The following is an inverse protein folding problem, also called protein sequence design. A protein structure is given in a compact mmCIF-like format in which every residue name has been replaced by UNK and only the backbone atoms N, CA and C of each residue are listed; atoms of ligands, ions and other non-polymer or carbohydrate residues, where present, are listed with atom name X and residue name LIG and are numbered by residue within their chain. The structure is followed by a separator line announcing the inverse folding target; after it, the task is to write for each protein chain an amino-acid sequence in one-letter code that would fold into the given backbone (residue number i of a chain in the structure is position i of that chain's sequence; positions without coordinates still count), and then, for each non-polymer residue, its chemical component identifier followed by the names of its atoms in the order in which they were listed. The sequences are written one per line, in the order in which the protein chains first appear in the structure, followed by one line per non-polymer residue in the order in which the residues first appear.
data_IF_273417834352
#
_entry.id   IF_273417834352
#
_cell.length_a   1.000
_cell.length_b   1.000
_cell.length_c   1.000
_cell.angle_alpha   90.00
_cell.angle_beta   90.00
_cell.angle_gamma   90.00
#
_symmetry.space_group_name_H-M   'P 1'
#
loop_
_entity.id
_entity.type
_entity.pdbx_description
1 polymer ?
#
# COMPACT_ATOMS: atom_id res chain seq x y z
N UNK A 1 -43.63 73.62 28.70
CA UNK A 1 -44.79 72.57 29.12
C UNK A 1 -44.93 70.96 29.04
N UNK A 2 -45.13 71.00 30.35
CA UNK A 2 -44.89 69.23 30.33
C UNK A 2 -45.29 67.81 29.28
N UNK A 3 -44.47 67.18 29.33
CA UNK A 3 -44.63 65.59 29.84
C UNK A 3 -43.49 64.30 30.14
N UNK A 4 -43.78 63.32 30.59
CA UNK A 4 -43.14 62.41 31.06
C UNK A 4 -43.04 61.15 30.19
N UNK A 5 -41.69 60.24 30.48
CA UNK A 5 -42.18 58.80 29.87
C UNK A 5 -40.63 58.24 30.54
N UNK A 6 -40.62 57.06 30.97
CA UNK A 6 -39.66 56.15 31.51
C UNK A 6 -39.44 54.50 31.08
N UNK A 7 -38.99 54.02 30.57
CA UNK A 7 -38.85 52.60 30.56
C UNK A 7 -37.08 52.41 31.06
N UNK A 8 -36.73 51.31 31.66
CA UNK A 8 -35.22 50.80 32.05
C UNK A 8 -35.16 49.50 31.70
N UNK A 9 -34.01 48.75 31.27
CA UNK A 9 -33.45 47.71 30.28
C UNK A 9 -33.03 46.61 30.86
N UNK A 10 -32.76 45.37 30.99
CA UNK A 10 -32.47 44.36 31.19
C UNK A 10 -30.74 44.21 31.79
N UNK A 11 -30.18 43.17 32.83
CA UNK A 11 -31.21 42.25 33.84
C UNK A 11 -30.16 40.79 33.59
N UNK A 12 -28.98 41.24 34.67
CA UNK A 12 -28.42 39.71 35.17
C UNK A 12 -29.12 39.44 36.26
N UNK A 13 -28.35 37.88 36.48
CA UNK A 13 -29.49 37.32 37.35
C UNK A 13 -28.05 35.98 37.55
N UNK A 14 -27.87 35.87 38.68
CA UNK A 14 -27.02 34.74 39.74
C UNK A 14 -27.57 34.54 41.12
N UNK A 15 -27.61 32.99 41.22
CA UNK A 15 -27.85 32.86 42.54
C UNK A 15 -27.21 31.66 43.19
N UNK A 16 -27.96 31.06 44.13
CA UNK A 16 -26.86 30.21 44.79
C UNK A 16 -27.31 28.95 45.59
N UNK A 17 -26.56 27.56 45.63
CA UNK A 17 -26.68 26.44 46.40
C UNK A 17 -27.07 26.74 47.73
N UNK A 18 -26.36 25.85 49.31
CA UNK A 18 -26.55 24.55 49.08
C UNK A 18 -27.39 23.43 49.78
N UNK A 19 -26.18 22.24 49.71
CA UNK A 19 -27.02 20.93 50.52
C UNK A 19 -26.10 20.26 50.72
N UNK A 20 -25.91 19.30 51.70
CA UNK A 20 -25.13 17.83 51.55
C UNK A 20 -25.74 16.99 52.34
N UNK A 21 -25.14 15.66 52.43
CA UNK A 21 -25.55 14.39 52.69
C UNK A 21 -24.37 13.27 52.57
N UNK A 22 -24.38 12.18 53.23
CA UNK A 22 -23.22 11.57 53.19
C UNK A 22 -23.43 10.12 53.90
N UNK A 23 -22.49 9.08 53.70
CA UNK A 23 -22.58 7.70 54.18
C UNK A 23 -23.13 6.84 53.17
N UNK A 24 -22.72 5.66 52.92
CA UNK A 24 -21.55 4.55 54.02
C UNK A 24 -20.97 2.93 52.86
N UNK A 25 -20.26 3.25 53.30
CA UNK A 25 -19.81 1.18 52.78
C UNK A 25 -20.45 0.73 54.17
N UNK A 26 -20.47 -0.70 53.19
CA UNK A 26 -19.63 -2.17 54.59
C UNK A 26 -19.11 -2.94 53.51
N UNK A 27 -18.16 -3.60 54.12
CA UNK A 27 -17.21 -5.21 54.05
C UNK A 27 -17.76 -6.15 54.11
N UNK A 28 -17.01 -7.41 53.68
CA UNK A 28 -17.14 -8.44 54.04
C UNK A 28 -18.26 -9.28 53.43
N UNK A 29 -17.61 -10.81 53.17
CA UNK A 29 -16.88 -11.64 53.52
C UNK A 29 -16.06 -12.90 52.31
N UNK A 30 -16.36 -13.93 52.44
CA UNK A 30 -15.16 -14.84 51.75
C UNK A 30 -16.07 -15.54 50.37
N UNK A 31 -16.13 -16.54 49.91
CA UNK A 31 -14.91 -17.37 49.86
C UNK A 31 -15.23 -18.39 48.48
N UNK A 32 -13.64 -19.14 48.46
CA UNK A 32 -13.65 -20.48 47.76
C UNK A 32 -13.66 -20.44 46.10
N UNK A 33 -12.04 -20.98 45.84
CA UNK A 33 -12.15 -21.28 44.27
C UNK A 33 -12.87 -22.48 44.45
N UNK A 34 -12.65 -23.09 42.92
CA UNK A 34 -11.67 -24.05 42.69
C UNK A 34 -10.92 -24.16 41.50
N UNK A 35 -9.81 -24.46 41.34
CA UNK A 35 -9.49 -25.11 40.02
C UNK A 35 -9.49 -26.51 39.98
N UNK A 36 -9.62 -27.25 38.78
CA UNK A 36 -9.50 -28.42 38.79
C UNK A 36 -8.38 -28.93 37.68
N UNK A 37 -7.43 -29.22 38.37
CA UNK A 37 -6.22 -29.98 37.56
C UNK A 37 -5.83 -31.19 38.13
N UNK A 38 -6.10 -32.37 37.49
CA UNK A 38 -5.06 -33.13 37.63
C UNK A 38 -5.48 -34.57 36.42
N UNK A 39 -4.26 -34.18 35.52
CA UNK A 39 -2.46 -35.38 35.52
C UNK A 39 -3.26 -36.82 35.49
N UNK A 40 -2.73 -37.31 34.59
CA UNK A 40 -2.42 -38.96 34.20
C UNK A 40 -1.85 -38.85 32.89
N UNK A 41 -0.65 -39.55 32.69
CA UNK A 41 -0.12 -39.88 31.25
C UNK A 41 -0.35 -41.28 31.66
N UNK A 42 0.32 -43.10 30.77
CA UNK A 42 0.86 -42.89 29.82
C UNK A 42 0.88 -43.82 28.90
N UNK A 43 1.54 -44.25 27.87
CA UNK A 43 1.63 -45.49 26.64
C UNK A 43 0.77 -45.04 25.80
N UNK A 44 0.46 -46.02 24.51
CA UNK A 44 1.56 -46.61 24.40
C UNK A 44 1.20 -47.73 23.07
N UNK A 45 1.94 -47.53 21.96
CA UNK A 45 1.64 -48.67 20.85
C UNK A 45 0.02 -48.05 19.93
N UNK A 46 0.01 -47.94 19.03
CA UNK A 46 1.25 -48.58 17.54
C UNK A 46 0.47 -47.66 16.19
N UNK A 47 0.94 -48.00 15.26
CA UNK A 47 0.87 -48.94 13.99
C UNK A 47 0.94 -48.57 12.99
N UNK A 48 2.27 -49.15 12.09
CA UNK A 48 2.36 -49.14 10.24
C UNK A 48 0.73 -49.10 9.72
N UNK A 49 1.11 -47.93 8.66
CA UNK A 49 1.45 -48.35 7.23
C UNK A 49 1.21 -47.20 6.11
N UNK A 50 2.27 -47.51 5.25
CA UNK A 50 2.51 -46.65 3.95
C UNK A 50 2.24 -48.62 3.06
N UNK A 51 1.58 -48.64 1.86
CA UNK A 51 2.15 -49.10 0.82
C UNK A 51 2.11 -48.36 -0.57
N UNK A 52 3.02 -48.03 -1.58
CA UNK A 52 2.44 -48.58 -2.72
C UNK A 52 1.63 -47.84 -4.01
N UNK A 53 2.12 -47.30 -4.99
CA UNK A 53 2.93 -46.68 -5.97
C UNK A 53 3.14 -48.52 -6.83
N UNK A 54 2.45 -48.30 -7.72
CA UNK A 54 2.68 -49.12 -9.43
C UNK A 54 1.81 -48.32 -9.96
N UNK A 55 2.27 -48.33 -11.52
CA UNK A 55 3.27 -48.37 -12.40
C UNK A 55 2.72 -48.96 -13.70
N UNK A 56 2.90 -48.65 -14.94
CA UNK A 56 2.43 -48.90 -16.31
C UNK A 56 2.13 -47.50 -17.70
N UNK A 57 3.16 -47.36 -17.83
CA UNK A 57 3.65 -47.67 -19.34
C UNK A 57 2.64 -47.92 -20.51
N UNK A 58 3.02 -47.51 -21.53
CA UNK A 58 2.19 -47.67 -22.89
C UNK A 58 3.15 -46.34 -23.80
N UNK A 59 4.13 -46.81 -24.58
CA UNK A 59 5.03 -45.79 -25.83
C UNK A 59 3.72 -45.69 -27.03
N UNK A 60 4.06 -45.05 -28.12
CA UNK A 60 3.35 -44.77 -29.17
C UNK A 60 3.98 -43.52 -30.03
N UNK A 61 4.71 -44.23 -31.30
CA UNK A 61 5.28 -43.23 -31.77
C UNK A 61 4.48 -42.89 -33.05
N UNK A 62 4.81 -42.05 -33.77
CA UNK A 62 4.10 -41.22 -35.11
C UNK A 62 4.69 -39.95 -35.15
N UNK A 63 5.39 -38.96 -36.27
CA UNK A 63 5.28 -39.50 -37.54
C UNK A 63 3.54 -37.88 -37.90
N UNK A 64 4.58 -37.07 -38.61
CA UNK A 64 5.56 -37.23 -39.98
C UNK A 64 5.91 -35.74 -40.33
N UNK A 65 6.69 -35.27 -41.43
CA UNK A 65 6.89 -34.17 -41.18
C UNK A 65 6.64 -33.07 -42.22
N UNK A 66 6.29 -32.14 -41.90
CA UNK A 66 6.53 -30.94 -43.30
C UNK A 66 7.32 -30.12 -43.14
N UNK A 67 7.96 -29.81 -43.86
CA UNK A 67 8.51 -28.17 -44.29
C UNK A 67 8.08 -27.10 -45.81
N UNK A 68 7.51 -26.15 -45.34
CA UNK A 68 7.65 -25.48 -47.02
C UNK A 68 8.35 -24.24 -46.61
N UNK A 69 8.87 -23.83 -47.16
CA UNK A 69 9.47 -23.17 -48.11
C UNK A 69 8.62 -22.29 -49.01
N UNK A 70 8.26 -21.01 -48.36
CA UNK A 70 7.98 -19.92 -49.66
C UNK A 70 8.88 -18.88 -49.92
N UNK A 71 9.84 -19.09 -50.44
CA UNK A 71 10.87 -17.79 -50.92
C UNK A 71 10.06 -16.61 -52.10
N UNK A 72 9.85 -15.43 -51.56
CA UNK A 72 9.42 -14.55 -52.12
C UNK A 72 9.34 -13.02 -52.23
N UNK A 73 9.23 -12.17 -52.44
CA UNK A 73 10.38 -11.97 -53.41
C UNK A 73 10.19 -10.29 -54.48
N UNK A 74 10.99 -9.63 -54.82
CA UNK A 74 11.42 -8.47 -55.17
C UNK A 74 11.05 -6.82 -54.70
N UNK A 75 12.39 -6.01 -54.60
CA UNK A 75 12.60 -4.76 -54.24
C UNK A 75 11.79 -3.78 -55.28
N UNK A 76 11.68 -2.61 -54.27
CA UNK A 76 11.56 -1.26 -54.97
C UNK A 76 11.88 -0.03 -54.53
N UNK A 77 12.39 0.74 -55.52
CA UNK A 77 13.32 2.19 -54.32
C UNK A 77 12.72 3.19 -55.00
N UNK A 78 13.56 4.39 -54.32
CA UNK A 78 13.11 5.83 -54.93
C UNK A 78 11.77 6.77 -54.70
N UNK A 79 11.86 8.13 -54.41
CA UNK A 79 12.72 8.88 -54.72
C UNK A 79 12.38 10.32 -53.95
N UNK A 80 13.28 11.44 -53.90
CA UNK A 80 13.11 12.38 -52.96
C UNK A 80 12.20 13.59 -52.99
N UNK A 81 11.96 14.69 -51.96
CA UNK A 81 11.89 15.55 -52.45
C UNK A 81 12.02 17.26 -51.58
N UNK A 82 12.24 17.94 -52.05
CA UNK A 82 13.41 19.46 -51.50
C UNK A 82 12.71 20.00 -51.34
N UNK A 83 12.70 21.11 -50.55
CA UNK A 83 12.59 22.77 -50.27
C UNK A 83 12.76 23.04 -49.04
N UNK A 84 13.75 24.12 -48.26
CA UNK A 84 14.28 25.11 -48.71
C UNK A 84 13.32 26.52 -48.22
N UNK A 85 13.50 26.91 -47.26
CA UNK A 85 13.70 28.59 -46.91
C UNK A 85 13.21 28.98 -46.08
N UNK A 86 13.66 29.55 -44.76
CA UNK A 86 13.81 30.86 -43.67
C UNK A 86 12.31 31.49 -43.78
N UNK A 87 12.17 31.71 -42.02
CA UNK A 87 11.31 32.69 -41.55
C UNK A 87 11.50 33.32 -40.14
N UNK A 88 12.31 34.34 -40.17
CA UNK A 88 12.89 34.85 -39.02
C UNK A 88 11.86 35.68 -37.63
N UNK A 89 12.33 36.06 -36.67
CA UNK A 89 11.49 36.97 -35.85
C UNK A 89 10.47 36.26 -34.95
N UNK A 90 9.91 36.68 -33.60
CA UNK A 90 10.51 37.42 -32.37
C UNK A 90 10.49 37.03 -31.60
N UNK A 91 11.24 37.84 -30.28
CA UNK A 91 11.59 37.31 -29.24
C UNK A 91 10.08 37.86 -28.32
N UNK A 92 9.13 36.62 -27.63
CA UNK A 92 8.93 37.31 -26.43
C UNK A 92 8.85 36.35 -25.37
N UNK A 93 8.77 36.56 -24.12
CA UNK A 93 9.42 35.81 -22.50
C UNK A 93 7.55 35.34 -22.16
N UNK A 94 7.32 34.45 -21.86
CA UNK A 94 6.20 34.20 -20.81
C UNK A 94 6.83 33.31 -19.82
N UNK A 95 7.55 33.83 -18.62
CA UNK A 95 7.16 33.21 -17.61
C UNK A 95 5.63 32.88 -17.11
N UNK A 96 5.35 31.65 -16.80
CA UNK A 96 5.19 31.31 -15.66
C UNK A 96 4.85 30.03 -15.52
N UNK A 97 5.81 29.83 -14.03
CA UNK A 97 5.34 28.42 -12.87
C UNK A 97 5.15 27.20 -14.03
N UNK A 98 6.34 26.03 -14.07
CA UNK A 98 6.02 25.01 -14.18
C UNK A 98 6.37 24.08 -12.84
N UNK A 99 5.29 23.62 -11.96
CA UNK A 99 5.35 22.81 -10.90
C UNK A 99 5.76 22.00 -10.82
N UNK A 100 6.16 20.88 -9.96
CA UNK A 100 6.98 19.64 -9.95
C UNK A 100 7.71 18.95 -11.08
N UNK A 101 8.92 18.44 -10.37
CA UNK A 101 10.14 17.97 -10.81
C UNK A 101 9.31 16.50 -11.27
N UNK A 102 9.01 16.72 -12.59
CA UNK A 102 8.68 15.39 -13.36
C UNK A 102 10.27 14.94 -13.60
N UNK A 103 10.27 13.45 -13.11
CA UNK A 103 11.63 12.48 -13.31
C UNK A 103 11.35 11.65 -14.78
N UNK A 104 11.42 12.38 -15.61
CA UNK A 104 11.25 11.86 -17.21
C UNK A 104 12.32 10.92 -17.14
N UNK A 105 13.77 10.57 -16.71
CA UNK A 105 14.89 9.93 -16.85
C UNK A 105 13.94 8.59 -17.04
N UNK A 106 13.26 8.05 -16.47
CA UNK A 106 12.54 6.62 -15.96
C UNK A 106 11.34 5.95 -16.87
N UNK A 107 10.30 7.05 -17.22
CA UNK A 107 9.43 6.61 -18.00
C UNK A 107 7.83 5.89 -16.62
N UNK A 108 8.15 6.60 -15.48
CA UNK A 108 7.25 6.15 -14.27
C UNK A 108 6.30 6.64 -14.35
N UNK A 109 5.36 6.86 -13.86
CA UNK A 109 4.02 7.65 -13.70
C UNK A 109 3.60 7.35 -12.24
N UNK A 110 4.69 7.62 -11.46
CA UNK A 110 4.63 7.68 -9.86
C UNK A 110 3.14 8.31 -9.35
N UNK A 111 2.60 7.76 -8.54
CA UNK A 111 1.08 8.02 -7.66
C UNK A 111 0.27 7.75 -8.96
N UNK A 112 0.02 6.94 -9.72
CA UNK A 112 -0.78 6.05 -10.51
C UNK A 112 -0.41 4.45 -10.16
N UNK A 113 -1.43 3.59 -11.06
CA UNK A 113 -1.64 2.25 -10.27
C UNK A 113 -0.87 1.92 -11.76
N UNK A 114 0.26 1.69 -11.12
CA UNK A 114 1.39 0.96 -12.10
C UNK A 114 1.86 -0.64 -11.20
N UNK A 115 1.83 -1.70 -12.49
CA UNK A 115 2.20 -2.60 -12.11
C UNK A 115 3.74 -3.03 -12.91
N UNK A 116 4.08 -3.73 -12.56
CA UNK A 116 5.71 -4.05 -12.87
C UNK A 116 4.87 -5.64 -13.64
N UNK A 117 5.73 -5.89 -15.03
CA UNK A 117 5.59 -7.42 -15.43
C UNK A 117 6.05 -8.44 -14.69
N UNK A 118 6.37 -9.43 -13.99
CA UNK A 118 7.10 -10.38 -13.60
C UNK A 118 7.69 -10.99 -14.40
N UNK A 119 7.91 -10.96 -15.98
CA UNK A 119 8.24 -11.70 -17.23
C UNK A 119 9.71 -10.79 -17.64
N UNK A 120 9.03 -9.67 -17.77
CA UNK A 120 10.00 -8.39 -18.92
C UNK A 120 10.26 -7.70 -18.04
N UNK A 121 10.09 -7.39 -16.64
CA UNK A 121 10.11 -6.38 -15.53
C UNK A 121 10.06 -4.53 -15.88
N UNK A 122 9.60 -4.66 -16.84
CA UNK A 122 8.68 -3.35 -17.13
C UNK A 122 7.73 -3.16 -16.35
N UNK A 123 7.51 -1.29 -16.13
CA UNK A 123 6.12 -1.08 -15.69
C UNK A 123 5.22 -0.37 -16.62
N UNK A 124 4.18 -0.42 -16.31
CA UNK A 124 2.82 -0.59 -17.03
C UNK A 124 2.01 0.20 -16.10
N UNK A 125 1.26 1.51 -16.58
CA UNK A 125 -0.09 1.94 -15.90
C UNK A 125 -1.62 0.85 -16.17
N UNK A 126 -2.08 0.32 -15.05
CA UNK A 126 -2.75 -0.34 -15.10
C UNK A 126 -4.58 -0.17 -16.27
N UNK A 127 -4.20 1.27 -16.14
CA UNK A 127 -5.43 1.85 -17.40
C UNK A 127 -5.52 1.46 -18.64
N UNK A 128 -3.94 1.04 -19.35
CA UNK A 128 -3.37 0.77 -20.96
C UNK A 128 -3.81 -0.57 -20.66
N UNK A 129 -4.32 -1.32 -19.87
CA UNK A 129 -4.82 -2.74 -19.97
C UNK A 129 -6.50 -2.70 -19.91
N UNK A 130 -7.14 -1.23 -19.21
CA UNK A 130 -8.62 -1.72 -19.10
C UNK A 130 -8.86 -2.23 -17.88
N UNK A 131 -7.82 -2.53 -17.06
CA UNK A 131 -7.70 -2.84 -15.49
C UNK A 131 -8.60 -2.37 -14.64
N UNK A 132 -9.30 -2.77 -13.95
CA UNK A 132 -10.10 -1.90 -13.00
C UNK A 132 -9.08 -1.92 -11.67
N UNK A 133 -8.88 -0.34 -12.08
CA UNK A 133 -8.61 0.24 -10.39
C UNK A 133 -8.85 0.31 -9.27
N UNK A 134 -10.36 0.90 -9.29
CA UNK A 134 -11.10 0.82 -7.82
C UNK A 134 -10.61 -0.04 -7.01
N UNK A 135 -10.01 -0.72 -6.64
CA UNK A 135 -10.06 -1.69 -5.68
C UNK A 135 -8.57 -1.61 -5.61
N UNK A 136 -7.43 -1.65 -6.17
CA UNK A 136 -6.03 -0.94 -6.14
C UNK A 136 -5.74 0.43 -5.34
N UNK A 137 -4.51 0.51 -5.44
CA UNK A 137 -3.28 1.32 -4.86
C UNK A 137 -2.21 1.44 -5.67
N UNK A 138 -1.80 3.05 -5.80
CA UNK A 138 -0.48 3.17 -6.33
C UNK A 138 0.38 2.29 -5.39
N UNK A 139 1.67 1.85 -5.24
CA UNK A 139 2.93 1.28 -4.35
C UNK A 139 2.42 0.07 -3.52
N UNK A 140 1.69 -0.57 -4.65
CA UNK A 140 1.42 -2.06 -4.05
C UNK A 140 2.35 -2.78 -4.53
N UNK A 141 2.44 -3.93 -3.62
CA UNK A 141 3.34 -5.45 -4.00
C UNK A 141 2.51 -7.06 -3.95
N UNK A 142 1.59 -6.37 -3.44
CA UNK A 142 0.65 -7.97 -3.35
C UNK A 142 0.26 -8.25 -4.55
N UNK A 143 0.96 -8.83 -5.55
CA UNK A 143 0.22 -9.58 -7.25
C UNK A 143 1.21 -9.73 -7.75
N UNK A 144 0.79 -10.39 -8.70
CA UNK A 144 1.54 -11.24 -10.23
C UNK A 144 1.42 -10.12 -11.43
N UNK A 145 1.67 -10.08 -12.15
CA UNK A 145 1.39 -9.03 -13.54
C UNK A 145 1.91 -9.75 -14.62
N UNK A 146 1.28 -9.83 -15.43
CA UNK A 146 2.20 -10.33 -16.77
C UNK A 146 1.31 -9.13 -18.24
N UNK A 147 2.03 -8.96 -18.63
CA UNK A 147 1.22 -7.92 -19.86
C UNK A 147 1.35 -8.70 -20.96
N UNK A 148 0.36 -8.16 -21.56
CA UNK A 148 -0.36 -8.73 -22.78
C UNK A 148 0.51 -9.57 -23.72
N UNK A 149 2.07 -9.11 -23.99
CA UNK A 149 3.11 -9.55 -24.66
C UNK A 149 3.72 -10.78 -24.07
N UNK A 150 4.10 -10.65 -22.69
CA UNK A 150 4.92 -11.87 -22.27
C UNK A 150 4.20 -12.92 -21.83
N UNK A 151 2.60 -12.75 -21.67
CA UNK A 151 1.44 -13.99 -21.41
C UNK A 151 0.95 -14.35 -22.84
N UNK A 152 1.36 -15.88 -22.53
CA UNK A 152 1.08 -16.89 -23.46
C UNK A 152 -0.34 -16.91 -24.38
N UNK A 153 -1.58 -16.32 -23.62
CA UNK A 153 -2.36 -15.62 -24.02
C UNK A 153 -2.90 -14.69 -25.37
N UNK A 154 -1.95 -14.05 -25.18
CA UNK A 154 -1.92 -12.30 -25.81
C UNK A 154 -2.83 -11.21 -24.87
N UNK A 155 -3.74 -11.89 -23.60
CA UNK A 155 -4.30 -10.84 -23.27
C UNK A 155 -3.37 -11.06 -21.83
N UNK A 156 -3.36 -9.90 -20.90
CA UNK A 156 -2.77 -9.31 -19.90
C UNK A 156 -3.62 -10.89 -18.71
N UNK A 157 -2.62 -10.78 -17.80
CA UNK A 157 -3.16 -11.82 -16.52
C UNK A 157 -2.55 -10.17 -15.10
N UNK A 158 -3.33 -10.43 -14.48
CA UNK A 158 -3.57 -9.87 -13.05
C UNK A 158 -4.15 -10.87 -12.01
N UNK A 159 -3.28 -11.10 -10.99
CA UNK A 159 -3.84 -11.52 -9.96
C UNK A 159 -3.02 -10.56 -8.53
N UNK A 160 -4.21 -9.94 -8.05
CA UNK A 160 -4.15 -9.39 -7.04
C UNK A 160 -3.79 -10.93 -5.52
N UNK A 161 -2.80 -10.36 -4.75
CA UNK A 161 -2.62 -11.34 -3.47
C UNK A 161 -3.56 -10.73 -2.27
N UNK A 162 -3.36 -11.31 -1.19
CA UNK A 162 -3.60 -10.74 -0.01
C UNK A 162 -2.61 -10.03 0.28
N UNK A 163 -2.63 -8.89 1.20
CA UNK A 163 -0.82 -8.03 1.89
C UNK A 163 -0.76 -8.56 2.93
N UNK A 164 0.30 -9.15 3.34
CA UNK A 164 0.34 -9.20 5.02
C UNK A 164 1.07 -8.08 5.18
N UNK A 165 1.31 -7.55 6.49
CA UNK A 165 1.38 -6.66 7.67
C UNK A 165 2.73 -5.93 7.18
N UNK A 166 3.80 -6.30 6.68
CA UNK A 166 4.52 -5.52 5.84
C UNK A 166 4.40 -4.97 4.17
N UNK A 167 3.71 -5.95 3.49
CA UNK A 167 3.27 -4.95 2.57
C UNK A 167 2.35 -3.80 2.84
N UNK A 168 1.38 -4.24 3.40
CA UNK A 168 0.46 -2.72 4.25
C UNK A 168 0.83 -1.71 4.40
N UNK A 169 1.96 -1.99 5.23
CA UNK A 169 2.92 -0.95 6.14
C UNK A 169 4.03 -0.45 4.90
N UNK A 170 4.22 -1.07 4.06
CA UNK A 170 4.99 -0.33 3.05
C UNK A 170 4.03 0.51 1.73
N UNK A 171 2.81 -0.35 1.44
CA UNK A 171 2.19 0.59 0.43
C UNK A 171 1.50 2.04 1.37
N UNK A 172 1.06 1.32 2.65
CA UNK A 172 1.02 3.05 3.55
C UNK A 172 1.72 4.34 3.02
N UNK A 173 2.90 3.80 4.03
CA UNK A 173 3.89 4.97 3.83
C UNK A 173 4.38 5.05 2.25
N UNK A 174 4.39 4.65 1.44
CA UNK A 174 4.79 5.15 0.29
C UNK A 174 3.98 5.81 -0.29
N UNK A 175 2.49 5.48 -0.40
CA UNK A 175 1.32 6.56 -0.50
C UNK A 175 1.04 7.76 0.27
N UNK A 176 1.42 7.94 1.67
CA UNK A 176 2.13 9.26 2.31
C UNK A 176 2.90 10.38 2.16
N UNK A 177 4.36 9.44 1.61
CA UNK A 177 5.62 9.85 1.27
C UNK A 177 4.91 10.15 0.05
N UNK A 178 4.66 10.02 -0.88
CA UNK A 178 4.11 10.56 -2.29
C UNK A 178 3.08 11.63 -2.25
N UNK A 179 2.14 11.64 -1.27
CA UNK A 179 1.57 12.19 -1.03
C UNK A 179 1.70 13.72 -0.69
N UNK A 180 2.72 13.42 0.31
CA UNK A 180 3.28 14.31 1.70
C UNK A 180 4.85 15.43 0.10
N UNK A 181 4.81 14.62 -0.40
CA UNK A 181 5.90 15.23 -1.56
C UNK A 181 5.19 16.67 -2.60
N UNK A 182 3.89 16.13 -2.68
CA UNK A 182 3.42 16.72 -4.12
C UNK A 182 1.95 17.48 -3.28
N UNK A 183 1.55 17.74 -2.39
CA UNK A 183 0.73 18.30 -1.22
C UNK A 183 0.95 19.10 -0.76
N UNK A 184 2.18 18.84 0.52
CA UNK A 184 2.96 19.39 1.76
C UNK A 184 3.72 20.73 0.90
N UNK A 185 3.83 22.33 1.63
CA UNK A 185 4.59 22.45 1.74
C UNK A 185 6.33 22.58 1.66
N UNK A 186 6.41 21.80 2.94
CA UNK A 186 7.31 20.89 3.79
C UNK A 186 6.71 19.50 4.04
N UNK A 187 7.25 18.15 2.04
CA UNK A 187 7.53 17.15 2.72
C UNK A 187 7.98 16.65 3.53
N UNK A 188 6.91 15.45 4.48
CA UNK A 188 7.28 14.80 5.23
C UNK A 188 7.77 13.54 4.87
N UNK A 189 8.86 12.49 5.16
CA UNK A 189 9.07 11.05 5.44
C UNK A 189 9.05 10.42 6.67
N UNK A 190 8.71 10.89 7.75
CA UNK A 190 8.21 10.04 8.86
C UNK A 190 6.77 10.38 9.26
N UNK A 191 6.30 9.41 9.33
CA UNK A 191 4.81 9.66 9.46
C UNK A 191 4.18 8.56 11.01
N UNK A 192 3.51 9.28 11.87
CA UNK A 192 2.58 8.83 12.81
C UNK A 192 2.09 7.34 13.22
N UNK A 193 2.43 6.35 13.62
CA UNK A 193 1.22 5.31 13.32
C UNK A 193 0.05 5.60 13.74
N UNK A 194 -0.23 6.42 14.70
CA UNK A 194 -1.42 6.69 15.22
C UNK A 194 -2.53 7.41 14.13
N UNK A 195 -1.78 8.45 14.27
CA UNK A 195 -2.20 9.72 13.18
C UNK A 195 -1.86 9.42 11.94
N UNK A 196 -1.45 8.42 11.36
CA UNK A 196 -1.19 8.74 9.52
C UNK A 196 -1.40 7.23 9.33
N UNK A 197 -0.50 6.34 10.03
CA UNK A 197 -0.51 4.96 9.18
C UNK A 197 -1.84 4.11 9.58
N UNK A 198 -2.35 3.74 10.67
CA UNK A 198 -3.33 3.34 11.10
C UNK A 198 -4.96 3.85 10.37
N UNK A 199 -4.86 5.23 9.78
CA UNK A 199 -5.95 5.81 9.33
C UNK A 199 -5.96 5.62 7.98
N UNK A 200 -4.61 5.48 7.62
CA UNK A 200 -4.24 5.13 5.87
C UNK A 200 -4.94 3.67 5.59
N UNK A 201 -4.53 2.39 6.37
CA UNK A 201 -4.87 1.08 5.81
C UNK A 201 -6.65 0.88 6.26
N UNK A 202 -7.21 1.84 7.29
CA UNK A 202 -8.20 1.67 7.89
C UNK A 202 -9.28 2.17 6.41
N UNK A 203 -8.82 3.09 5.86
CA UNK A 203 -9.25 3.69 4.75
C UNK A 203 -9.07 2.99 3.85
N UNK A 204 -8.36 2.37 3.66
CA UNK A 204 -7.85 1.78 2.17
C UNK A 204 -7.86 -0.05 2.10
N UNK A 205 -8.12 -0.44 3.04
CA UNK A 205 -8.52 -1.92 3.49
C UNK A 205 -9.30 -2.78 2.98
N UNK A 206 -10.09 -2.38 1.90
CA UNK A 206 -10.31 -3.36 0.84
C UNK A 206 -9.67 -3.27 -0.99
N UNK A 207 -8.95 -2.20 -0.76
CA UNK A 207 -7.40 -2.11 -1.39
C UNK A 207 -6.40 -3.57 -1.45
N UNK A 208 -5.80 -3.47 -0.39
CA UNK A 208 -4.75 -4.04 0.18
C UNK A 208 -5.52 -5.43 0.35
N UNK A 209 -6.62 -5.86 0.56
CA UNK A 209 -6.65 -7.01 0.98
C UNK A 209 -8.58 -7.53 0.96
N UNK A 210 -8.45 -8.75 0.57
CA UNK A 210 -9.69 -9.19 0.29
C UNK A 210 -10.87 -9.69 1.24
N UNK A 211 -10.08 -9.45 2.47
CA UNK A 211 -10.87 -10.42 3.98
C UNK A 211 -11.56 -9.32 4.43
N UNK A 212 -12.62 -9.74 4.33
CA UNK A 212 -13.91 -9.25 5.87
C UNK A 212 -13.17 -8.81 6.61
N UNK A 213 -13.69 -7.27 7.13
CA UNK A 213 -13.28 -7.27 8.38
C UNK A 213 -13.29 -7.56 9.38
N UNK A 214 -12.49 -8.23 10.40
CA UNK A 214 -12.78 -8.46 11.58
C UNK A 214 -13.16 -7.30 12.33
N UNK A 215 -14.47 -7.86 13.48
CA UNK A 215 -15.53 -7.20 14.67
C UNK A 215 -13.96 -6.63 15.84
N UNK A 216 -13.28 -7.30 15.97
CA UNK A 216 -11.68 -6.60 16.47
C UNK A 216 -10.60 -6.74 16.00
N UNK A 217 -10.16 -5.54 15.37
CA UNK A 217 -9.14 -5.71 14.71
C UNK A 217 -8.23 -5.54 15.68
N UNK A 218 -6.55 -6.63 15.35
CA UNK A 218 -5.67 -6.45 16.12
C UNK A 218 -4.55 -6.62 15.62
N UNK A 219 -4.04 -5.99 14.34
CA UNK A 219 -2.82 -5.69 13.19
C UNK A 219 -2.67 -4.64 13.69
N UNK A 220 -3.50 -3.46 14.02
CA UNK A 220 -2.82 -2.52 14.82
C UNK A 220 -1.39 -2.36 16.08
N UNK A 221 -1.68 -3.37 16.54
CA UNK A 221 -0.73 -4.29 18.08
C UNK A 221 0.03 -4.34 17.31
N UNK A 222 0.31 -4.83 15.96
CA UNK A 222 1.62 -5.51 15.51
C UNK A 222 3.02 -4.64 14.54
N UNK A 223 2.29 -3.54 14.12
CA UNK A 223 2.77 -2.86 13.47
C UNK A 223 4.29 -1.92 13.57
N UNK A 224 4.62 -1.83 14.72
CA UNK A 224 5.47 -1.53 15.75
C UNK A 224 6.29 -2.66 15.57
N UNK A 225 6.02 -3.79 15.99
CA UNK A 225 6.69 -5.18 15.74
C UNK A 225 7.32 -5.60 14.29
N UNK A 226 6.17 -5.39 13.66
CA UNK A 226 6.70 -5.68 12.37
C UNK A 226 7.81 -4.62 11.36
N UNK A 227 7.31 -3.23 11.60
CA UNK A 227 8.55 -2.33 11.12
C UNK A 227 9.74 -2.08 11.71
N UNK A 228 9.54 -2.55 13.36
CA UNK A 228 10.91 -2.41 13.64
C UNK A 228 11.76 -3.50 13.73
N UNK A 229 11.23 -5.01 13.27
CA UNK A 229 12.07 -6.00 12.49
C UNK A 229 12.87 -6.28 11.11
N UNK A 230 11.89 -5.11 10.40
CA UNK A 230 12.31 -5.09 8.76
C UNK A 230 13.29 -3.94 8.83
N UNK A 231 14.21 -3.34 9.04
CA UNK A 231 14.94 -2.22 9.73
C UNK A 231 15.83 -2.30 8.02
N UNK A 232 15.82 -3.04 7.23
CA UNK A 232 16.00 -3.36 5.39
C UNK A 232 14.98 -2.30 4.84
N UNK A 233 13.99 -2.27 5.33
CA UNK A 233 12.58 -1.24 4.66
C UNK A 233 12.35 -0.64 5.57
N UNK A 234 12.10 -0.10 6.66
CA UNK A 234 11.66 0.65 7.40
C UNK A 234 12.57 1.68 8.20
N UNK A 235 12.43 2.90 8.45
CA UNK A 235 13.18 3.81 9.61
C UNK A 235 12.07 3.30 10.58
N UNK A 236 12.52 3.55 11.85
CA UNK A 236 11.66 3.95 13.16
C UNK A 236 12.20 4.78 13.79
N UNK A 237 11.19 4.99 14.63
CA UNK A 237 11.69 6.79 15.22
C UNK A 237 10.67 6.35 16.64
N UNK A 238 11.43 5.80 18.02
CA UNK A 238 10.43 5.78 18.79
C UNK A 238 10.39 6.94 19.97
N UNK A 239 10.82 8.18 19.63
CA UNK A 239 10.91 9.47 20.23
C UNK A 239 11.47 10.53 19.21
N UNK A 240 10.48 11.76 19.70
CA UNK A 240 11.50 13.26 19.60
C UNK A 240 12.89 13.25 19.22
N UNK A 241 13.81 13.83 18.76
CA UNK A 241 15.18 13.91 18.73
C UNK A 241 15.11 14.34 19.72
N UNK A 242 16.75 14.74 20.48
CA UNK A 242 16.63 15.55 21.87
C UNK A 242 16.86 17.27 21.20
N UNK A 243 15.60 18.09 21.55
CA UNK A 243 15.47 19.23 21.53
C UNK A 243 14.93 19.79 20.22
N UNK A 244 14.22 18.65 19.81
CA UNK A 244 12.78 19.09 18.69
C UNK A 244 11.79 19.51 19.39
N UNK A 245 11.41 20.25 18.41
CA UNK A 245 9.55 20.63 19.41
C UNK A 245 8.70 19.59 18.83
N UNK A 246 9.03 18.14 18.05
CA UNK A 246 7.59 17.77 17.92
C UNK A 246 7.07 17.24 18.97
N UNK A 247 5.45 16.60 18.56
CA UNK A 247 4.89 16.38 20.11
C UNK A 247 5.26 14.92 20.60
N UNK A 248 5.65 14.45 21.23
CA UNK A 248 5.07 13.16 21.99
C UNK A 248 4.35 12.14 21.68
N UNK A 249 3.67 12.85 21.73
CA UNK A 249 1.66 12.05 21.13
C UNK A 249 2.01 11.68 19.59
N UNK A 250 2.97 12.59 18.82
CA UNK A 250 2.91 11.43 17.42
C UNK A 250 3.36 10.21 17.55
N UNK A 251 4.64 9.94 18.09
CA UNK A 251 5.63 9.23 18.03
C UNK A 251 4.94 7.69 18.71
N UNK A 252 5.21 6.57 18.19
CA UNK A 252 6.52 6.66 17.09
C UNK A 252 5.98 6.89 16.05
N UNK A 253 6.68 7.31 15.31
CA UNK A 253 7.27 7.56 13.58
C UNK A 253 7.62 6.62 12.74
N UNK A 254 7.42 6.22 11.96
CA UNK A 254 7.89 5.48 10.84
C UNK A 254 8.19 5.99 9.40
N UNK A 255 9.51 5.85 9.15
CA UNK A 255 9.01 6.15 7.59
C UNK A 255 9.76 5.04 6.48
N UNK A 256 10.45 4.90 5.31
CA UNK A 256 10.82 4.38 4.55
C UNK A 256 12.62 4.62 4.12
N UNK A 257 13.09 3.21 4.22
CA UNK A 257 14.78 3.33 3.91
C UNK A 257 14.97 3.93 2.47
N UNK A 258 14.79 3.20 2.00
CA UNK A 258 14.39 3.59 0.74
C UNK A 258 13.45 5.06 0.30
N UNK A 259 14.00 5.74 -0.23
CA UNK A 259 13.28 7.30 -0.66
C UNK A 259 12.61 7.49 -2.17
N UNK A 260 13.36 6.18 -3.23
CA UNK A 260 13.14 6.36 -3.93
C UNK A 260 12.09 5.14 -4.06
N UNK A 261 10.58 5.65 -4.83
CA UNK A 261 9.47 5.14 -4.53
C UNK A 261 9.34 4.45 -5.97
N UNK A 262 10.21 4.54 -6.78
CA UNK A 262 10.06 3.66 -8.39
C UNK A 262 10.84 2.51 -7.60
N UNK A 263 11.54 2.07 -6.86
CA UNK A 263 11.87 0.41 -6.46
C UNK A 263 11.05 0.05 -5.85
N UNK A 264 9.40 0.14 -5.35
CA UNK A 264 8.93 -0.36 -4.85
C UNK A 264 8.37 -1.20 -5.78
N UNK A 265 8.32 -2.54 -6.05
CA UNK A 265 7.42 -3.19 -6.61
C UNK A 265 7.14 -5.11 -6.40
N UNK A 266 6.62 -5.76 -6.43
CA UNK A 266 6.30 -7.06 -6.46
C UNK A 266 7.99 -7.67 -6.35
N UNK A 267 8.69 -8.53 -5.03
CA UNK A 267 9.27 -9.96 -5.06
C UNK A 267 9.54 -10.76 -5.95
N UNK A 268 9.04 -10.79 -7.47
CA UNK A 268 9.30 -11.18 -8.56
C UNK A 268 11.26 -11.92 -8.37
N UNK A 269 11.21 -13.26 -8.17
CA UNK A 269 12.33 -14.49 -8.04
C UNK A 269 13.34 -14.19 -9.61
N UNK A 270 13.61 -13.65 -9.72
CA UNK A 270 14.33 -14.07 -10.96
C UNK A 270 14.55 -15.36 -11.55
N UNK A 271 13.27 -16.24 -11.90
CA UNK A 271 13.18 -17.40 -12.09
C UNK A 271 13.86 -17.17 -13.74
N UNK A 272 15.32 -17.04 -13.61
CA UNK A 272 15.67 -17.77 -15.02
C UNK A 272 15.17 -18.91 -15.99
N UNK A 273 14.12 -18.83 -16.80
CA UNK A 273 13.61 -19.32 -17.98
C UNK A 273 14.93 -20.29 -18.52
N UNK A 274 15.33 -21.90 -18.60
CA UNK A 274 16.18 -22.99 -18.34
C UNK A 274 15.69 -23.12 -19.50
#
# INVERSE_FOLDING_TARGET
MAAAGTVPGPGVNAGPGPAVAANATPAEEGETKPVVAVAAAPAGEGTSAAPAAETGSGEAESGDANSVDVSGGLETESSNGKDTLEGAGDTSEVMDTQAGSVDEENGRQLGEVELQCGICTKWFTADTFGIDTSSCLPFMTNYSFHCNVCHHSGNTYFLRKQANLKEMCLSALANLTWQSRIQDEHPKTMFSKDKDIIPFIDKYWECMTTRQRPGKMTWPNNIVKTMSKERDVFLVKEHPDPGSKDPEEDYPKFGLLDQDLSNIGPAYDNQKQS
#
